data_IF_633749544903
#
_entry.id   IF_633749544903
#
_cell.length_a   1.000
_cell.length_b   1.000
_cell.length_c   1.000
_cell.angle_alpha   90.00
_cell.angle_beta   90.00
_cell.angle_gamma   90.00
#
_symmetry.space_group_name_H-M   'P 1'
#
loop_
_entity.id
_entity.type
_entity.pdbx_description
1 polymer ?
#
# COMPACT_ATOMS: atom_id res chain seq x y z
N UNK A 1 4.27 -7.04 -14.22
CA UNK A 1 5.39 -6.56 -13.98
C UNK A 1 4.94 -5.08 -13.57
N UNK A 2 4.68 -4.91 -12.31
CA UNK A 2 4.35 -3.58 -12.34
C UNK A 2 5.61 -2.21 -11.94
N UNK A 3 5.89 -1.37 -12.49
CA UNK A 3 7.12 -0.78 -12.74
C UNK A 3 6.87 0.19 -11.41
N UNK A 4 7.62 0.23 -10.45
CA UNK A 4 7.43 1.13 -9.35
C UNK A 4 8.50 2.81 -9.71
N UNK A 5 8.15 3.27 -10.46
CA UNK A 5 8.67 4.85 -10.63
C UNK A 5 8.36 5.83 -9.14
N UNK A 6 9.21 5.61 -8.60
CA UNK A 6 9.51 6.80 -7.99
C UNK A 6 8.93 6.03 -5.88
N UNK A 7 10.51 5.88 -5.62
CA UNK A 7 10.13 5.97 -3.63
C UNK A 7 9.01 5.46 -2.91
N UNK A 8 8.16 5.21 -3.72
CA UNK A 8 6.34 4.83 -2.97
C UNK A 8 5.92 3.89 -3.90
N UNK A 9 5.07 3.14 -2.67
CA UNK A 9 4.28 1.98 -2.44
C UNK A 9 2.85 1.86 -3.25
N UNK A 10 1.96 1.52 -3.58
CA UNK A 10 0.30 1.72 -3.85
C UNK A 10 -0.48 0.68 -3.26
N UNK A 11 -1.22 0.22 -2.62
CA UNK A 11 -2.06 -0.89 -2.16
C UNK A 11 -3.41 0.07 -2.12
N UNK A 12 -3.93 -1.31 -2.80
CA UNK A 12 -5.55 -1.02 -3.23
C UNK A 12 -6.05 -2.45 -2.60
N UNK A 13 -7.32 -1.84 -1.97
CA UNK A 13 -7.91 -3.22 -1.34
C UNK A 13 -9.76 -2.55 -2.50
N UNK A 14 -10.15 -3.65 -2.74
CA UNK A 14 -11.76 -2.99 -3.08
C UNK A 14 -12.55 -4.15 -2.15
N UNK A 15 -13.83 -3.52 -1.84
CA UNK A 15 -14.35 -4.60 -0.30
C UNK A 15 -15.63 -4.19 -1.59
N UNK A 16 -16.33 -5.18 -1.61
CA UNK A 16 -18.08 -5.05 -2.32
C UNK A 16 -19.26 -4.91 -1.36
N UNK A 17 -19.79 -4.30 -1.23
CA UNK A 17 -20.78 -3.54 -0.16
C UNK A 17 -22.39 -4.16 -1.01
N UNK A 18 -23.13 -5.18 -0.37
CA UNK A 18 -24.42 -5.46 -0.46
C UNK A 18 -25.13 -3.93 -0.75
N UNK A 19 -26.34 -4.31 -1.18
CA UNK A 19 -27.13 -3.05 -0.91
C UNK A 19 -28.16 -2.54 0.18
N UNK A 20 -27.41 -3.21 1.09
CA UNK A 20 -28.03 -2.83 2.52
C UNK A 20 -27.45 -1.93 3.07
N UNK A 21 -28.35 -0.80 3.61
CA UNK A 21 -27.11 0.19 4.52
C UNK A 21 -26.94 0.50 5.83
N UNK A 22 -27.67 -0.90 6.47
CA UNK A 22 -26.62 -1.17 7.57
C UNK A 22 -24.78 -1.60 7.61
N UNK A 23 -24.80 -1.63 6.31
CA UNK A 23 -23.35 -2.64 6.38
C UNK A 23 -21.95 -1.04 5.90
N UNK A 24 -22.86 0.02 5.87
CA UNK A 24 -21.70 1.04 5.51
C UNK A 24 -20.49 1.49 6.81
N UNK A 25 -20.83 0.92 8.21
CA UNK A 25 -20.36 0.88 9.13
C UNK A 25 -19.34 -0.49 9.60
N UNK A 26 -19.45 -1.35 8.55
CA UNK A 26 -19.24 -2.60 8.37
C UNK A 26 -17.91 -3.13 7.43
N UNK A 27 -17.92 -1.84 6.53
CA UNK A 27 -16.44 -1.51 5.72
C UNK A 27 -15.50 -1.24 5.76
N UNK A 28 -14.84 -0.99 7.27
CA UNK A 28 -14.17 -0.73 8.19
C UNK A 28 -12.99 -2.15 8.07
N UNK A 29 -11.75 -1.56 6.82
CA UNK A 29 -10.88 -2.60 6.33
C UNK A 29 -9.61 -2.14 7.78
N UNK A 30 -9.01 -3.19 8.44
CA UNK A 30 -7.91 -3.19 9.21
C UNK A 30 -6.58 -3.32 7.87
N UNK A 31 -5.77 -2.49 7.68
CA UNK A 31 -4.45 -2.87 7.16
C UNK A 31 -3.43 -3.46 7.77
N UNK A 32 -2.90 -4.35 7.50
CA UNK A 32 -1.56 -5.43 7.81
C UNK A 32 -0.35 -5.48 7.22
N UNK A 33 0.67 -5.45 8.12
CA UNK A 33 1.69 -5.79 6.82
C UNK A 33 2.28 -7.25 8.14
N UNK A 34 2.60 -8.24 7.73
CA UNK A 34 3.29 -9.38 8.08
C UNK A 34 2.60 -9.84 9.11
N UNK A 35 1.23 -9.61 9.06
CA UNK A 35 -0.01 -9.89 10.01
C UNK A 35 -0.02 -9.15 11.53
N UNK A 36 0.92 -7.54 11.29
CA UNK A 36 0.56 -7.01 12.24
C UNK A 36 0.01 -5.54 11.62
N UNK A 37 -1.11 -4.84 12.57
CA UNK A 37 -1.56 -3.57 11.99
C UNK A 37 -0.73 -2.76 11.63
N UNK A 38 -1.07 -2.05 10.33
CA UNK A 38 -0.51 -0.67 10.00
C UNK A 38 -0.36 0.47 10.84
N UNK A 39 0.23 1.03 11.03
CA UNK A 39 -0.01 2.81 12.07
C UNK A 39 -0.07 3.95 10.99
N UNK A 40 -1.36 3.58 10.23
CA UNK A 40 -1.95 4.67 9.77
C UNK A 40 -2.38 6.22 10.20
N UNK A 41 -1.97 6.09 11.07
CA UNK A 41 -1.77 7.29 11.77
C UNK A 41 -0.66 8.55 11.77
N UNK A 42 0.46 7.19 11.28
CA UNK A 42 1.90 8.27 11.00
C UNK A 42 1.13 9.03 9.56
N UNK A 43 0.82 9.30 9.45
CA UNK A 43 0.49 10.39 8.65
C UNK A 43 1.83 10.81 7.18
N UNK A 44 3.42 10.98 7.75
CA UNK A 44 4.57 10.72 7.40
C UNK A 44 4.81 9.64 6.60
N UNK A 45 4.41 8.95 7.04
CA UNK A 45 4.62 7.58 5.68
C UNK A 45 3.95 6.93 5.22
N UNK A 46 2.75 7.20 5.66
CA UNK A 46 1.16 7.05 4.89
C UNK A 46 0.28 7.88 4.81
N UNK A 47 -0.54 7.53 3.38
CA UNK A 47 -1.33 8.69 2.86
C UNK A 47 -2.89 7.53 2.90
N UNK A 48 -3.57 7.81 2.98
CA UNK A 48 -4.54 6.84 2.82
C UNK A 48 -5.81 7.43 1.97
N UNK A 49 -6.69 6.78 1.72
CA UNK A 49 -7.89 7.51 1.25
C UNK A 49 -8.97 6.07 1.05
N UNK A 50 -10.25 6.88 1.32
CA UNK A 50 -11.31 5.89 0.96
C UNK A 50 -12.36 6.48 -0.20
N UNK A 51 -13.01 5.35 -1.09
CA UNK A 51 -13.73 5.88 -1.93
C UNK A 51 -14.99 5.32 -2.33
N UNK A 52 -16.37 5.46 -2.22
CA UNK A 52 -17.29 4.94 -1.97
C UNK A 52 -17.84 4.99 -3.58
N UNK A 53 -18.72 3.70 -4.12
CA UNK A 53 -19.13 4.21 -5.46
C UNK A 53 -19.92 3.30 -5.46
N UNK A 54 -21.54 2.94 -6.44
CA UNK A 54 -22.68 2.37 -6.28
C UNK A 54 -21.94 0.56 -5.93
N UNK A 55 -22.23 0.56 -5.02
CA UNK A 55 -22.13 -0.93 -4.05
C UNK A 55 -20.73 -1.56 -3.87
N UNK A 56 -19.06 -0.78 -3.73
CA UNK A 56 -18.22 -0.91 -3.99
C UNK A 56 -17.57 0.48 -3.41
N UNK A 57 -16.65 -0.31 -2.63
CA UNK A 57 -15.88 0.76 -1.46
C UNK A 57 -14.03 0.53 -1.93
N UNK A 58 -13.28 1.26 -2.25
CA UNK A 58 -11.97 1.03 -2.68
C UNK A 58 -11.37 2.19 -1.38
N UNK A 59 -10.37 0.98 -0.74
CA UNK A 59 -9.19 1.73 0.36
C UNK A 59 -7.67 1.54 -0.74
N UNK A 60 -7.97 2.96 -0.14
CA UNK A 60 -6.10 2.96 -1.32
C UNK A 60 -5.25 3.61 0.08
N UNK A 61 -3.93 2.94 0.17
CA UNK A 61 -2.73 3.50 0.75
C UNK A 61 -1.03 3.39 0.44
N UNK A 62 -0.95 4.78 0.53
CA UNK A 62 0.00 5.23 -0.58
C UNK A 62 1.27 5.18 0.52
N UNK A 63 2.05 4.03 0.45
CA UNK A 63 3.73 4.19 1.26
C UNK A 63 4.29 5.80 0.94
N UNK A 64 4.69 6.48 1.82
CA UNK A 64 5.91 7.44 0.78
C UNK A 64 7.63 7.19 1.56
N UNK A 65 8.27 7.19 0.75
CA UNK A 65 9.71 6.87 0.61
C UNK A 65 9.89 5.48 1.17
N UNK A 66 9.64 4.66 0.37
CA UNK A 66 9.65 3.24 0.51
C UNK A 66 10.56 2.86 0.42
N UNK A 67 11.49 2.25 1.58
CA UNK A 67 12.79 1.62 1.55
C UNK A 67 12.41 0.12 1.45
N UNK A 68 13.74 -0.93 1.67
CA UNK A 68 13.87 -2.39 2.18
C UNK A 68 12.85 -2.90 3.38
N UNK A 69 12.79 -1.79 4.49
CA UNK A 69 12.07 -1.98 5.08
C UNK A 69 10.51 -2.13 5.75
N UNK A 70 10.09 -1.61 4.39
CA UNK A 70 8.52 -1.77 4.12
C UNK A 70 8.51 -2.81 2.78
N UNK A 71 9.36 -3.53 2.74
CA UNK A 71 8.77 -5.18 2.14
C UNK A 71 8.47 -6.03 3.20
N UNK A 72 7.25 -6.88 2.75
CA UNK A 72 6.49 -7.52 3.49
C UNK A 72 5.49 -7.99 2.90
N UNK A 73 4.06 -8.83 3.40
CA UNK A 73 2.74 -9.47 3.02
C UNK A 73 1.79 -8.24 3.39
N UNK A 74 1.23 -7.86 2.39
CA UNK A 74 0.54 -6.66 2.80
C UNK A 74 -1.08 -6.94 2.63
N UNK A 75 -1.92 -6.97 4.00
CA UNK A 75 -3.33 -7.74 3.84
C UNK A 75 -4.17 -6.19 3.46
N UNK A 76 -5.42 -6.03 3.48
CA UNK A 76 -6.65 -5.58 3.81
C UNK A 76 -7.53 -6.49 4.59
N UNK A 77 -8.06 -6.56 5.59
CA UNK A 77 -9.05 -7.12 6.19
C UNK A 77 -10.56 -6.63 5.97
N UNK A 78 -11.18 -6.86 5.96
CA UNK A 78 -12.62 -6.74 6.83
C UNK A 78 -13.29 -7.72 7.27
N UNK A 79 -14.58 -7.87 7.95
CA UNK A 79 -15.11 -8.56 8.97
C UNK A 79 -15.34 -9.98 7.62
N UNK A 80 -15.76 -9.80 6.17
CA UNK A 80 -15.99 -10.78 5.32
C UNK A 80 -14.72 -11.14 4.54
N UNK A 81 -13.75 -10.00 3.95
CA UNK A 81 -13.07 -10.52 3.00
C UNK A 81 -11.72 -10.30 3.49
N UNK A 82 -10.28 -10.95 2.95
CA UNK A 82 -9.41 -10.89 3.51
C UNK A 82 -8.59 -10.89 2.02
N UNK A 83 -7.69 -9.90 1.47
CA UNK A 83 -6.89 -10.06 0.40
C UNK A 83 -5.39 -9.28 0.94
N UNK A 84 -4.19 -10.09 0.78
CA UNK A 84 -3.47 -9.93 0.93
C UNK A 84 -2.65 -10.38 -0.60
N UNK A 85 -1.49 -9.44 -0.90
CA UNK A 85 0.01 -9.12 -1.77
C UNK A 85 1.12 -9.08 -0.93
N UNK A 86 2.26 -9.96 -1.32
CA UNK A 86 3.45 -9.40 -0.91
C UNK A 86 4.36 -8.71 -1.89
N UNK A 87 4.89 -7.33 -1.40
CA UNK A 87 5.61 -6.36 -1.64
C UNK A 87 7.01 -6.41 -1.55
N UNK A 88 7.52 -6.02 -2.94
CA UNK A 88 9.11 -6.27 -2.28
C UNK A 88 9.55 -4.78 -2.99
N UNK A 89 10.13 -4.11 -2.13
CA UNK A 89 10.70 -2.90 -2.45
C UNK A 89 12.24 -2.87 -2.60
N UNK A 90 13.02 -2.74 -3.83
CA UNK A 90 14.39 -2.40 -4.31
C UNK A 90 14.44 -1.10 -3.65
N UNK A 91 16.09 -1.43 -2.95
CA UNK A 91 16.80 -0.40 -2.96
C UNK A 91 17.13 0.25 -4.51
N UNK A 92 16.46 1.77 -4.72
CA UNK A 92 17.80 2.25 -5.57
C UNK A 92 19.27 1.98 -5.61
N UNK A 93 19.89 1.24 -5.82
CA UNK A 93 21.56 1.61 -5.97
C UNK A 93 21.31 2.50 -7.21
N UNK A 94 21.75 3.77 -6.57
CA UNK A 94 22.24 4.88 -7.62
C UNK A 94 22.90 4.32 -8.01
N UNK A 95 23.31 3.52 -9.24
CA UNK A 95 24.78 3.36 -10.63
C UNK A 95 24.85 4.92 -11.16
N UNK A 96 25.12 5.83 -10.02
CA UNK A 96 25.50 7.30 -10.48
C UNK A 96 27.20 7.19 -9.72
N UNK A 97 27.91 6.23 -9.17
CA UNK A 97 28.92 6.18 -9.45
C UNK A 97 30.11 5.59 -10.02
N UNK A 98 30.01 5.52 -11.03
CA UNK A 98 31.13 4.78 -12.25
C UNK A 98 31.06 5.88 -13.42
N UNK A 99 31.39 6.90 -13.29
CA UNK A 99 32.30 7.66 -14.69
C UNK A 99 33.55 7.91 -13.78
N UNK A 100 34.22 7.07 -13.83
CA UNK A 100 35.76 7.16 -13.71
C UNK A 100 36.39 8.53 -14.18
N UNK A 101 37.30 9.58 -13.41
CA UNK A 101 38.40 9.95 -13.57
C UNK A 101 39.21 9.21 -14.66
N UNK A 102 38.90 9.93 -15.52
CA UNK A 102 39.88 10.01 -16.82
C UNK A 102 39.56 10.45 -18.20
N UNK A 103 40.15 11.98 -17.99
CA UNK A 103 40.48 12.86 -19.36
C UNK A 103 41.23 13.63 -18.93
N UNK A 104 42.92 13.42 -19.38
CA UNK A 104 44.29 14.09 -19.31
C UNK A 104 43.76 14.81 -20.16
#
# INVERSE_FOLDING_TARGET
>A
MANMAGDEVLLNCTVSVGNEPAAAEEDEVVWTRDGKAMNLNDTNKYIWKVKRSAGVVVHTVRIRQATMEDDGDYACESRHQRASQIVHVNSRFSSEVAHSLTGR
#
